data_IF_579156813019
#
_entry.id   IF_579156813019
#
_cell.length_a   1.000
_cell.length_b   1.000
_cell.length_c   1.000
_cell.angle_alpha   90.00
_cell.angle_beta   90.00
_cell.angle_gamma   90.00
#
_symmetry.space_group_name_H-M   'P 1'
#
loop_
_entity.id
_entity.type
_entity.pdbx_description
1 polymer ?
#
# COMPACT_ATOMS: atom_id res chain seq x y z
N UNK A 1 -9.74 18.02 30.38
CA UNK A 1 -8.81 17.65 29.29
C UNK A 1 -7.19 18.34 29.30
N UNK A 2 -6.27 17.23 29.11
CA UNK A 2 -5.12 17.42 29.36
C UNK A 2 -4.50 18.24 28.16
N UNK A 3 -3.54 18.93 28.33
CA UNK A 3 -1.99 18.84 27.68
C UNK A 3 -1.78 17.95 26.79
N UNK A 4 -1.82 16.61 27.44
CA UNK A 4 -1.37 15.51 26.72
C UNK A 4 -2.18 15.13 25.16
N UNK A 5 -3.34 15.18 26.07
CA UNK A 5 -4.57 14.90 25.21
C UNK A 5 -4.24 15.54 23.32
N UNK A 6 -3.94 16.42 24.13
CA UNK A 6 -4.42 17.54 22.25
C UNK A 6 -2.92 17.53 21.65
N UNK A 7 -1.87 17.04 22.47
CA UNK A 7 -0.86 16.68 21.37
C UNK A 7 -0.62 15.25 20.55
N UNK A 8 -1.15 14.67 21.44
CA UNK A 8 -1.18 13.17 20.29
C UNK A 8 -2.42 12.94 19.13
N UNK A 9 -3.20 14.23 19.67
CA UNK A 9 -4.56 14.79 18.25
C UNK A 9 -3.85 15.37 17.38
N UNK A 10 -2.85 15.88 17.95
CA UNK A 10 -2.16 16.48 16.36
C UNK A 10 -0.97 15.99 15.85
N UNK A 11 -0.29 14.75 16.34
CA UNK A 11 0.36 13.89 15.17
C UNK A 11 -0.46 13.28 14.90
N UNK A 12 -2.06 12.77 14.72
CA UNK A 12 -2.16 11.98 13.91
C UNK A 12 -2.75 12.59 12.26
N UNK A 13 -2.88 13.65 12.34
CA UNK A 13 -3.82 14.67 11.26
C UNK A 13 -3.16 14.69 10.11
N UNK A 14 -1.78 14.13 10.34
CA UNK A 14 -1.01 14.18 9.02
C UNK A 14 -1.28 12.78 8.03
N UNK A 15 -2.00 12.72 7.46
CA UNK A 15 -1.88 11.19 6.57
C UNK A 15 -0.86 11.41 6.05
N UNK A 16 0.07 10.03 6.43
CA UNK A 16 1.75 9.76 5.71
C UNK A 16 1.56 10.12 4.16
N UNK A 17 2.12 10.73 4.12
CA UNK A 17 2.20 10.72 2.49
C UNK A 17 2.87 9.39 1.82
N UNK A 18 2.01 8.41 1.12
CA UNK A 18 2.53 6.90 0.78
C UNK A 18 4.02 7.24 -0.18
N UNK A 19 5.00 7.20 0.99
CA UNK A 19 6.25 7.25 0.71
C UNK A 19 6.62 6.13 -0.09
N UNK A 20 6.75 6.18 -1.75
CA UNK A 20 6.84 4.96 -2.25
C UNK A 20 8.71 5.06 -2.47
N UNK A 21 8.94 3.58 -2.05
CA UNK A 21 10.25 3.02 -1.58
C UNK A 21 10.34 2.30 -2.96
N UNK A 22 11.56 1.86 -4.03
CA UNK A 22 11.60 1.55 -4.72
C UNK A 22 11.73 0.05 -4.53
N UNK A 23 11.38 -1.10 -5.29
CA UNK A 23 10.91 -2.49 -4.99
C UNK A 23 12.41 -2.98 -4.56
N UNK A 24 13.55 -2.54 -5.34
CA UNK A 24 14.53 -2.77 -5.84
C UNK A 24 15.88 -2.62 -3.96
N UNK A 25 15.32 -1.83 -3.08
CA UNK A 25 15.72 -1.35 -2.08
C UNK A 25 14.81 -2.02 -1.41
N UNK A 26 13.97 -2.60 -1.36
CA UNK A 26 13.22 -3.47 -0.30
C UNK A 26 14.07 -5.11 -0.60
N UNK A 27 14.15 -5.39 -1.81
CA UNK A 27 14.52 -6.47 -1.52
C UNK A 27 15.77 -7.08 -1.55
N UNK A 28 16.95 -5.94 -1.40
CA UNK A 28 18.21 -5.86 -1.31
C UNK A 28 18.31 -6.29 0.19
N UNK A 29 17.53 -6.43 1.57
CA UNK A 29 17.26 -6.54 2.54
C UNK A 29 17.44 -7.76 3.00
N UNK A 30 18.57 -8.46 4.14
CA UNK A 30 19.14 -9.13 4.14
C UNK A 30 18.40 -10.46 5.81
N UNK A 31 17.32 -8.92 6.22
CA UNK A 31 16.67 -9.74 7.46
C UNK A 31 15.28 -8.89 7.97
N UNK A 32 14.71 -9.31 8.36
CA UNK A 32 13.02 -8.82 9.15
C UNK A 32 13.28 -7.25 9.40
N UNK A 33 14.20 -7.44 10.56
CA UNK A 33 14.53 -6.22 11.17
C UNK A 33 15.27 -5.41 10.74
N UNK A 34 16.12 -5.25 9.20
CA UNK A 34 16.21 -4.33 8.70
C UNK A 34 15.73 -4.25 7.24
N UNK A 35 14.15 -4.86 6.90
CA UNK A 35 13.18 -4.13 6.16
C UNK A 35 12.44 -3.63 7.25
N UNK A 36 12.26 -3.95 8.12
CA UNK A 36 11.39 -3.34 9.12
C UNK A 36 11.97 -1.66 9.74
N UNK A 37 13.27 -1.69 9.37
CA UNK A 37 14.13 -0.38 9.73
C UNK A 37 13.80 0.32 8.70
N UNK A 38 13.94 -0.37 7.43
CA UNK A 38 13.82 0.40 6.64
C UNK A 38 12.43 1.20 6.14
N UNK A 39 11.14 0.64 6.29
CA UNK A 39 10.40 1.18 6.55
C UNK A 39 9.65 2.25 7.61
N UNK A 40 10.44 2.09 8.58
CA UNK A 40 10.14 3.44 9.63
C UNK A 40 11.16 4.60 9.12
N UNK A 41 12.31 4.25 8.61
CA UNK A 41 13.31 5.30 8.26
C UNK A 41 12.50 6.13 6.70
N UNK A 42 11.56 5.29 6.03
CA UNK A 42 10.49 6.01 4.98
C UNK A 42 9.83 6.68 5.34
N UNK A 43 9.14 6.47 6.43
CA UNK A 43 8.21 6.96 6.69
C UNK A 43 8.52 8.65 7.11
N UNK A 44 9.64 8.96 7.48
CA UNK A 44 9.98 10.21 8.20
C UNK A 44 9.60 10.43 9.50
N UNK A 45 9.02 9.35 10.27
CA UNK A 45 8.37 9.60 11.47
C UNK A 45 9.68 9.45 12.33
N UNK A 46 9.44 9.62 14.04
CA UNK A 46 10.66 9.21 14.81
C UNK A 46 9.85 7.79 15.39
N UNK A 47 10.96 7.11 15.82
CA UNK A 47 10.66 5.65 16.65
C UNK A 47 9.89 6.06 17.27
N UNK A 48 9.77 6.91 18.53
CA UNK A 48 8.56 7.13 19.04
C UNK A 48 7.32 7.54 18.88
N UNK A 49 6.99 8.29 17.61
CA UNK A 49 5.96 8.16 16.84
C UNK A 49 5.23 6.98 16.76
N UNK A 50 6.05 5.91 15.89
CA UNK A 50 5.35 5.12 15.44
C UNK A 50 5.07 4.06 16.40
N UNK A 51 6.32 4.04 17.70
CA UNK A 51 5.72 2.82 18.90
C UNK A 51 5.00 3.02 19.87
N UNK A 52 4.39 4.76 19.87
CA UNK A 52 3.52 5.08 20.77
C UNK A 52 2.19 4.94 20.10
N UNK A 53 2.26 5.23 18.21
CA UNK A 53 1.24 4.80 17.88
C UNK A 53 0.51 3.84 17.33
N UNK A 54 1.31 2.25 17.84
CA UNK A 54 1.33 1.10 17.40
C UNK A 54 0.99 0.58 19.26
N UNK A 55 1.01 0.97 20.32
CA UNK A 55 0.61 0.67 21.74
C UNK A 55 2.26 -0.49 21.97
N UNK A 56 3.29 -0.14 21.36
CA UNK A 56 4.40 -1.01 21.44
C UNK A 56 5.37 -0.82 22.85
N UNK A 57 5.84 -1.27 23.40
CA UNK A 57 6.93 -1.14 24.41
C UNK A 57 7.87 -0.58 23.28
N UNK A 58 9.18 0.22 23.58
CA UNK A 58 10.08 0.46 23.18
C UNK A 58 11.16 -0.33 23.38
N UNK A 59 11.40 -0.64 24.35
CA UNK A 59 12.23 -2.52 24.30
C UNK A 59 11.58 -3.09 23.13
N UNK A 60 10.77 -3.37 22.87
CA UNK A 60 9.92 -4.58 21.90
C UNK A 60 10.58 -3.99 20.66
N UNK A 61 9.94 -2.59 20.37
CA UNK A 61 9.96 -1.93 18.87
C UNK A 61 11.90 -2.00 18.66
N UNK A 62 12.73 -1.73 19.67
CA UNK A 62 14.11 -2.37 19.61
C UNK A 62 14.86 -3.28 18.95
N UNK A 63 13.95 -4.05 19.96
CA UNK A 63 14.40 -5.76 19.35
C UNK A 63 14.11 -6.51 17.84
N UNK A 64 12.47 -5.43 17.74
CA UNK A 64 12.06 -5.76 16.14
C UNK A 64 13.33 -5.04 15.30
N UNK A 65 13.76 -3.92 15.30
CA UNK A 65 14.88 -3.01 14.44
C UNK A 65 16.08 -4.02 14.23
N UNK A 66 16.68 -4.43 15.41
CA UNK A 66 17.67 -5.23 15.64
C UNK A 66 17.41 -7.02 15.33
N UNK A 67 16.02 -7.18 15.07
CA UNK A 67 15.73 -8.60 13.98
C UNK A 67 16.07 -9.37 15.07
N UNK A 68 15.99 -9.47 16.21
CA UNK A 68 15.79 -10.64 17.93
C UNK A 68 13.88 -10.73 17.74
N UNK A 69 13.38 -9.96 17.19
CA UNK A 69 11.79 -10.07 17.39
C UNK A 69 11.27 -9.64 15.72
N UNK A 70 10.11 -10.53 16.00
CA UNK A 70 9.65 -10.63 14.75
C UNK A 70 8.24 -9.16 15.28
N UNK A 71 7.65 -8.53 13.93
CA UNK A 71 6.41 -7.69 14.09
C UNK A 71 5.41 -8.76 14.18
N UNK A 72 4.33 -8.82 15.18
CA UNK A 72 3.30 -10.13 15.23
C UNK A 72 2.37 -9.86 14.06
N UNK A 73 2.24 -10.49 13.01
CA UNK A 73 1.01 -11.09 11.96
C UNK A 73 -0.37 -9.86 11.84
N UNK A 74 -0.71 -9.57 12.93
CA UNK A 74 -2.33 -8.77 13.15
C UNK A 74 -1.49 -7.57 13.52
N UNK A 75 -0.50 -6.95 13.22
CA UNK A 75 -0.09 -5.86 14.18
C UNK A 75 0.76 -5.30 12.14
N UNK A 76 0.60 -6.10 11.46
CA UNK A 76 1.34 -6.16 9.97
C UNK A 76 0.26 -4.53 9.20
N UNK A 77 -0.77 -4.53 9.44
CA UNK A 77 -1.41 -3.63 9.09
C UNK A 77 -1.98 -2.23 9.49
N UNK A 78 -1.92 -2.00 10.99
CA UNK A 78 -1.64 -1.19 11.87
C UNK A 78 -0.04 -0.31 11.38
N UNK A 79 0.66 -0.97 11.33
CA UNK A 79 2.09 -0.54 10.81
C UNK A 79 2.07 -0.08 9.92
N UNK A 80 1.55 -1.16 8.64
CA UNK A 80 1.86 -0.07 7.18
C UNK A 80 0.67 1.09 7.13
N UNK A 81 -0.08 1.57 8.07
CA UNK A 81 -1.09 2.79 7.92
C UNK A 81 0.12 3.61 8.67
N UNK A 82 0.57 3.46 10.09
CA UNK A 82 1.44 4.39 10.55
C UNK A 82 2.85 4.58 10.04
N UNK A 83 3.48 4.04 9.20
CA UNK A 83 4.28 4.52 8.35
C UNK A 83 4.45 5.03 6.70
N UNK A 84 3.21 4.75 6.66
CA UNK A 84 2.53 5.06 5.04
C UNK A 84 3.06 4.43 4.39
N UNK A 85 3.46 3.29 4.11
CA UNK A 85 3.97 2.36 3.41
C UNK A 85 4.14 0.68 3.77
N UNK A 86 4.72 -0.03 2.44
CA UNK A 86 3.89 -1.20 2.28
C UNK A 86 6.01 -2.11 2.37
N UNK A 87 6.58 -1.23 3.07
CA UNK A 87 8.19 -2.36 2.39
C UNK A 87 8.26 -3.26 3.30
N UNK A 88 7.57 -3.44 4.32
CA UNK A 88 7.79 -4.78 5.22
C UNK A 88 6.96 -6.16 4.71
N UNK A 89 5.87 -5.94 4.31
CA UNK A 89 5.32 -6.65 4.25
C UNK A 89 5.79 -6.90 2.44
N UNK A 90 6.23 -6.26 1.66
CA UNK A 90 6.45 -6.39 0.37
C UNK A 90 7.65 -7.60 0.41
N UNK A 91 8.63 -7.07 1.54
CA UNK A 91 9.98 -7.45 2.16
C UNK A 91 9.25 -9.21 1.95
N UNK A 92 8.41 -9.45 3.04
CA UNK A 92 8.29 -10.74 3.71
C UNK A 92 7.44 -11.67 2.43
N UNK A 93 6.62 -11.07 1.14
CA UNK A 93 6.09 -11.24 -0.03
C UNK A 93 7.52 -11.96 -0.69
N UNK A 94 8.27 -11.29 -0.82
CA UNK A 94 9.85 -11.75 -1.69
C UNK A 94 10.49 -13.14 -1.38
N UNK A 95 10.74 -12.82 0.51
CA UNK A 95 11.22 -13.83 0.72
C UNK A 95 10.45 -15.30 0.56
N UNK A 96 9.56 -15.32 -0.05
CA UNK A 96 8.95 -16.34 -0.18
C UNK A 96 8.74 -16.79 -1.83
N UNK A 97 9.07 -15.74 -2.70
CA UNK A 97 9.20 -16.01 -4.17
C UNK A 97 8.00 -15.08 -4.36
N UNK A 98 7.36 -14.52 -3.86
CA UNK A 98 5.77 -13.91 -4.30
C UNK A 98 6.14 -12.18 -4.61
N UNK A 99 5.07 -11.94 -4.90
CA UNK A 99 5.18 -10.43 -5.19
C UNK A 99 3.53 -9.92 -4.44
N UNK A 100 3.73 -8.50 -3.78
CA UNK A 100 2.35 -7.59 -3.22
C UNK A 100 1.86 -7.35 -4.02
N UNK A 101 0.27 -7.21 -4.23
CA UNK A 101 -0.11 -7.03 -5.00
C UNK A 101 -1.50 -6.16 -4.38
N UNK A 102 -1.70 -5.07 -5.26
CA UNK A 102 -3.19 -4.30 -4.66
C UNK A 102 -4.49 -4.89 -4.67
N UNK A 103 -5.47 -5.86 -3.78
CA UNK A 103 -6.60 -5.95 -4.12
C UNK A 103 -7.40 -4.88 -4.30
N UNK A 104 -8.05 -5.19 -5.51
CA UNK A 104 -9.50 -3.96 -5.86
C UNK A 104 -10.57 -4.48 -4.84
N UNK A 105 -11.59 -3.45 -4.27
CA UNK A 105 -12.46 -3.67 -4.22
C UNK A 105 -13.28 -4.25 -4.55
N UNK A 106 -14.68 -5.57 -4.37
CA UNK A 106 -15.21 -5.35 -4.96
C UNK A 106 -15.84 -4.88 -5.91
N UNK A 107 -16.48 -3.56 -5.52
CA UNK A 107 -17.13 -2.77 -6.07
C UNK A 107 -16.05 -2.15 -7.24
N UNK A 108 -14.58 -1.99 -7.16
CA UNK A 108 -13.59 -1.70 -8.49
C UNK A 108 -13.74 -2.34 -9.58
N UNK A 109 -13.83 -3.89 -8.91
CA UNK A 109 -13.65 -5.09 -9.46
C UNK A 109 -14.88 -4.75 -10.79
N UNK A 110 -16.13 -4.88 -10.13
CA UNK A 110 -17.16 -4.47 -10.89
C UNK A 110 -17.63 -3.33 -11.53
N UNK A 111 -17.18 -2.34 -10.96
CA UNK A 111 -17.20 -1.07 -12.14
C UNK A 111 -15.91 -1.60 -13.40
N UNK A 112 -14.79 -1.62 -13.18
CA UNK A 112 -13.96 -2.03 -14.16
C UNK A 112 -14.39 -3.20 -15.31
N UNK A 113 -15.23 -4.01 -14.78
CA UNK A 113 -16.08 -5.16 -16.09
C UNK A 113 -17.23 -4.66 -16.41
N UNK A 114 -17.89 -3.59 -15.97
CA UNK A 114 -19.15 -2.96 -16.57
C UNK A 114 -18.42 -1.57 -17.94
N UNK A 115 -17.15 -1.14 -17.45
CA UNK A 115 -16.52 -0.44 -18.09
C UNK A 115 -15.87 -0.83 -19.55
N UNK A 116 -15.32 -2.24 -19.16
CA UNK A 116 -14.61 -2.69 -20.39
C UNK A 116 -16.00 -3.85 -21.07
N UNK A 117 -16.77 -4.07 -20.73
CA UNK A 117 -18.02 -4.39 -21.79
C UNK A 117 -19.00 -2.85 -22.35
N UNK A 118 -19.09 -1.67 -21.64
CA UNK A 118 -19.32 -0.66 -22.60
C UNK A 118 -18.21 -0.73 -23.51
N UNK A 119 -17.31 -0.46 -22.98
CA UNK A 119 -15.97 -0.18 -24.04
C UNK A 119 -15.84 -1.07 -25.29
N UNK A 120 -16.61 -2.41 -25.30
CA UNK A 120 -16.57 -3.34 -26.27
C UNK A 120 -18.10 -3.16 -26.95
N UNK A 121 -19.01 -2.42 -26.31
CA UNK A 121 -20.23 -2.75 -27.12
C UNK A 121 -19.96 -0.96 -28.00
N UNK A 122 -19.13 -0.12 -27.64
CA UNK A 122 -19.07 1.05 -28.09
C UNK A 122 -18.26 0.72 -29.71
N UNK A 123 -17.19 -0.09 -29.23
CA UNK A 123 -16.37 -0.81 -30.80
C UNK A 123 -17.04 -1.01 -31.45
N UNK A 124 -17.91 -2.23 -31.16
CA UNK A 124 -18.87 -2.73 -31.88
C UNK A 124 -19.76 -1.79 -32.77
N UNK A 125 -20.31 -1.10 -32.14
CA UNK A 125 -21.22 -0.20 -32.32
C UNK A 125 -20.42 0.77 -33.19
N UNK A 126 -19.57 1.08 -33.01
CA UNK A 126 -18.50 2.07 -33.93
C UNK A 126 -18.19 1.09 -35.26
N UNK A 127 -18.01 0.09 -35.02
CA UNK A 127 -17.69 -0.98 -36.47
C UNK A 127 -18.89 -1.15 -37.43
N UNK A 128 -20.10 -1.35 -36.66
CA UNK A 128 -21.20 -1.49 -37.29
C UNK A 128 -21.86 -0.22 -38.12
N UNK A 129 -21.40 1.26 -37.24
CA UNK A 129 -22.02 2.20 -38.03
C UNK A 129 -20.77 2.46 -39.10
N UNK A 130 -19.37 2.24 -38.89
CA UNK A 130 -19.04 2.51 -40.31
C UNK A 130 -19.02 2.00 -41.25
N UNK A 131 -19.87 0.20 -41.19
CA UNK A 131 -20.12 -0.55 -42.22
C UNK A 131 -21.48 -0.46 -42.39
N UNK A 132 -22.32 0.56 -42.42
CA UNK A 132 -23.45 0.62 -42.44
C UNK A 132 -23.25 1.86 -43.71
N UNK A 133 -22.37 3.03 -43.01
CA UNK A 133 -21.57 4.50 -43.85
C UNK A 133 -21.82 4.11 -44.84
N UNK A 134 -20.49 3.16 -45.44
CA UNK A 134 -19.54 2.57 -46.55
C UNK A 134 -21.04 2.14 -47.74
N UNK A 135 -21.86 1.49 -47.14
CA UNK A 135 -23.36 0.79 -47.67
C UNK A 135 -24.21 1.88 -48.85
N UNK A 136 -23.54 3.39 -48.26
CA UNK A 136 -25.09 4.21 -48.91
C UNK A 136 -24.06 4.71 -49.74
N UNK A 137 -22.59 4.81 -50.20
CA UNK A 137 -22.01 5.25 -51.01
C UNK A 137 -21.43 4.36 -52.46
N UNK A 138 -22.43 3.26 -52.66
CA UNK A 138 -22.30 2.94 -54.16
C UNK A 138 -23.56 3.02 -54.98
N UNK A 139 -23.18 4.05 -55.85
CA UNK A 139 -24.42 3.88 -56.86
C UNK A 139 -24.65 2.44 -57.51
#
# INVERSE_FOLDING_TARGET
MSAFDVQAELALRRKPARTQVPSEMVRTRRSAGAAFTLACDASGLEDKEIYSALDLDPGTFSRIKSGKNTLAADMIRPFCEVVGNTVYPEWIAYTVGCGLVVLQTESERRALEAEARAAEAEKKLAWALELMGRGRESP
#
